data_IF_483421231349
#
_entry.id   IF_483421231349
#
_cell.length_a   1.000
_cell.length_b   1.000
_cell.length_c   1.000
_cell.angle_alpha   90.00
_cell.angle_beta   90.00
_cell.angle_gamma   90.00
#
_symmetry.space_group_name_H-M   'P 1'
#
loop_
_entity.id
_entity.type
_entity.pdbx_description
1 polymer ?
#
# COMPACT_ATOMS: atom_id res chain seq x y z
N UNK A 1 -16.70 -9.34 -40.63
CA UNK A 1 -17.33 -8.22 -40.40
C UNK A 1 -18.92 -8.49 -39.24
N UNK A 2 -18.50 -8.79 -38.01
CA UNK A 2 -19.46 -8.12 -37.57
C UNK A 2 -18.91 -8.27 -35.95
N UNK A 3 -18.47 -7.44 -35.49
CA UNK A 3 -17.98 -7.13 -33.47
C UNK A 3 -19.41 -6.75 -32.63
N UNK A 4 -18.75 -6.97 -31.40
CA UNK A 4 -19.84 -6.01 -30.73
C UNK A 4 -20.89 -7.47 -29.74
N UNK A 5 -20.90 -7.37 -28.28
CA UNK A 5 -20.81 -6.48 -27.75
C UNK A 5 -20.56 -7.41 -26.26
N UNK A 6 -19.80 -7.25 -25.68
CA UNK A 6 -19.16 -8.13 -24.20
C UNK A 6 -19.32 -6.93 -23.57
N UNK A 7 -20.44 -6.79 -22.22
CA UNK A 7 -20.81 -5.87 -21.33
C UNK A 7 -20.06 -6.02 -20.22
N UNK A 8 -18.78 -5.01 -20.44
CA UNK A 8 -18.13 -4.47 -19.14
C UNK A 8 -18.27 -3.62 -17.90
N UNK A 9 -18.62 -4.53 -17.31
CA UNK A 9 -19.97 -3.82 -15.92
C UNK A 9 -18.70 -2.89 -15.21
N UNK A 10 -18.56 -1.82 -15.87
CA UNK A 10 -17.89 -0.82 -15.24
C UNK A 10 -18.57 -0.48 -14.10
N UNK A 11 -18.30 -0.89 -12.73
CA UNK A 11 -18.64 -0.58 -11.19
C UNK A 11 -18.34 0.89 -11.10
N UNK A 12 -18.95 2.10 -11.54
CA UNK A 12 -18.53 3.23 -10.97
C UNK A 12 -18.73 3.95 -9.42
N UNK A 13 -17.70 3.53 -8.75
CA UNK A 13 -17.80 3.61 -7.51
C UNK A 13 -17.67 5.37 -7.20
N UNK A 14 -17.92 5.85 -7.17
CA UNK A 14 -18.17 7.59 -7.20
C UNK A 14 -17.85 8.11 -5.92
N UNK A 15 -16.95 8.38 -5.55
CA UNK A 15 -16.40 9.04 -4.12
C UNK A 15 -16.80 10.80 -4.42
N UNK A 16 -17.82 10.52 -3.77
CA UNK A 16 -18.38 11.69 -3.61
C UNK A 16 -17.92 12.75 -1.92
N UNK A 17 -16.93 13.23 -2.23
CA UNK A 17 -17.05 14.15 -1.11
C UNK A 17 -17.69 15.63 -0.65
N UNK A 18 -19.00 15.31 -0.31
CA UNK A 18 -19.62 16.28 0.35
C UNK A 18 -19.17 16.88 1.90
N UNK A 19 -18.77 17.91 2.14
CA UNK A 19 -18.95 18.15 3.54
C UNK A 19 -20.51 18.35 3.83
N UNK A 20 -21.09 17.80 3.57
CA UNK A 20 -22.37 18.41 4.76
C UNK A 20 -22.62 16.68 6.11
N UNK A 21 -22.52 17.45 6.67
CA UNK A 21 -23.04 15.78 8.11
C UNK A 21 -24.29 15.77 7.54
N UNK A 22 -24.07 14.27 7.56
CA UNK A 22 -25.66 14.16 7.04
C UNK A 22 -25.88 13.48 8.81
N UNK A 23 -26.89 14.46 9.12
CA UNK A 23 -27.17 13.98 10.54
C UNK A 23 -28.07 13.12 11.03
N UNK A 24 -28.22 11.74 10.09
CA UNK A 24 -28.91 10.74 10.47
C UNK A 24 -27.59 9.23 10.54
N UNK A 25 -26.37 9.70 10.29
CA UNK A 25 -25.38 8.47 10.97
C UNK A 25 -23.94 8.68 11.83
N UNK A 26 -23.75 9.89 11.04
CA UNK A 26 -22.93 10.18 12.30
C UNK A 26 -21.21 10.51 11.70
N UNK A 27 -21.83 9.75 9.87
CA UNK A 27 -20.53 9.83 9.29
C UNK A 27 -20.25 10.84 8.75
N UNK A 28 -18.41 11.46 8.51
CA UNK A 28 -18.34 12.63 7.92
C UNK A 28 -17.76 12.45 6.02
N UNK A 29 -18.13 10.51 6.14
CA UNK A 29 -17.67 10.52 5.05
C UNK A 29 -18.53 8.59 4.89
N UNK A 30 -19.17 8.41 4.16
CA UNK A 30 -19.74 7.28 4.20
C UNK A 30 -19.77 6.04 2.76
N UNK A 31 -19.96 4.75 2.87
CA UNK A 31 -19.67 4.44 1.55
C UNK A 31 -20.60 3.70 1.25
N UNK A 32 -21.57 4.03 0.19
CA UNK A 32 -22.52 3.63 -0.85
C UNK A 32 -22.69 2.77 -1.60
N UNK A 33 -23.36 1.55 -2.10
CA UNK A 33 -23.47 0.70 -2.89
C UNK A 33 -24.63 1.28 -3.45
N UNK A 34 -25.00 1.36 -4.63
CA UNK A 34 -26.28 1.23 -5.71
C UNK A 34 -26.86 2.63 -4.67
N UNK A 35 -26.61 3.49 -4.28
CA UNK A 35 -26.81 5.07 -3.26
C UNK A 35 -27.26 4.03 -2.43
N UNK A 36 -27.46 3.01 -1.81
CA UNK A 36 -27.51 2.57 0.04
C UNK A 36 -26.76 2.90 0.56
N UNK A 37 -26.87 2.80 1.71
CA UNK A 37 -25.63 2.87 3.15
C UNK A 37 -25.39 1.58 3.35
N UNK A 38 -23.62 1.49 3.13
CA UNK A 38 -23.41 0.13 3.46
C UNK A 38 -23.25 -0.27 4.86
N UNK A 39 -23.10 1.00 6.06
CA UNK A 39 -22.20 0.95 7.29
C UNK A 39 -21.04 0.94 7.48
N UNK A 40 -20.34 1.24 6.23
CA UNK A 40 -18.63 1.79 6.55
C UNK A 40 -18.59 2.91 6.04
N UNK A 41 -17.78 3.38 6.66
CA UNK A 41 -17.21 4.94 6.67
C UNK A 41 -16.38 5.54 7.70
N UNK A 42 -16.35 6.72 7.93
CA UNK A 42 -15.79 7.43 8.42
C UNK A 42 -16.22 8.37 9.44
N UNK A 43 -16.51 7.54 10.80
CA UNK A 43 -17.29 8.70 11.48
C UNK A 43 -16.56 10.26 12.39
N UNK A 44 -17.44 11.07 12.48
CA UNK A 44 -16.72 12.31 13.06
C UNK A 44 -15.63 12.18 14.13
N UNK A 45 -15.92 11.06 14.85
CA UNK A 45 -15.56 10.78 16.18
C UNK A 45 -14.22 10.35 15.92
N UNK A 46 -14.14 9.24 14.69
CA UNK A 46 -12.66 8.85 14.80
C UNK A 46 -11.62 9.42 13.77
N UNK A 47 -12.59 10.15 13.08
CA UNK A 47 -11.42 11.23 12.62
C UNK A 47 -11.08 12.48 13.28
N UNK A 48 -12.28 12.89 14.37
CA UNK A 48 -11.14 13.77 15.35
C UNK A 48 -10.33 13.31 16.60
N UNK A 49 -10.38 12.13 16.81
CA UNK A 49 -9.58 11.29 17.51
C UNK A 49 -8.19 10.97 16.70
N UNK A 50 -8.17 10.70 15.50
CA UNK A 50 -7.13 10.62 14.49
C UNK A 50 -6.18 11.63 14.46
N UNK A 51 -7.31 12.75 14.21
CA UNK A 51 -6.61 14.12 13.93
C UNK A 51 -5.81 15.14 15.18
N UNK A 52 -6.63 14.37 16.43
CA UNK A 52 -5.87 14.94 17.47
C UNK A 52 -4.49 14.41 17.69
N UNK A 53 -4.68 13.09 17.76
CA UNK A 53 -2.85 12.58 17.63
C UNK A 53 -2.18 12.64 16.92
N UNK A 54 -2.57 12.73 15.50
CA UNK A 54 -1.39 13.42 14.41
C UNK A 54 -1.19 14.58 14.85
N UNK A 55 -1.72 15.82 15.32
CA UNK A 55 -1.55 17.38 15.23
C UNK A 55 -0.69 17.59 16.75
N UNK A 56 -1.18 16.31 17.88
CA UNK A 56 0.62 16.06 19.21
C UNK A 56 1.59 15.92 18.23
N UNK A 57 1.86 15.10 17.44
CA UNK A 57 2.76 14.59 16.82
C UNK A 57 3.28 16.15 15.82
N UNK A 58 2.48 16.47 14.89
CA UNK A 58 3.43 17.51 14.77
C UNK A 58 3.40 18.71 15.15
N UNK A 59 2.91 18.84 15.78
CA UNK A 59 2.86 20.43 17.30
C UNK A 59 4.15 20.34 17.65
N UNK A 60 4.91 19.56 17.68
CA UNK A 60 6.86 19.37 17.79
C UNK A 60 7.61 19.79 16.68
N UNK A 61 6.78 20.22 15.69
CA UNK A 61 7.67 20.38 14.27
C UNK A 61 7.65 22.30 14.33
N UNK A 62 8.35 22.76 14.34
CA UNK A 62 8.35 24.10 14.25
C UNK A 62 7.94 24.98 12.97
N UNK A 63 7.61 23.90 11.98
CA UNK A 63 7.45 24.09 10.68
C UNK A 63 5.38 24.24 10.29
N UNK A 64 4.89 23.16 11.51
CA UNK A 64 3.60 22.81 10.99
C UNK A 64 2.70 23.76 11.44
N UNK A 65 1.76 24.70 10.61
CA UNK A 65 0.69 26.02 10.90
C UNK A 65 -0.59 24.73 11.25
N UNK A 66 -1.21 24.44 12.41
CA UNK A 66 -1.98 24.12 12.76
C UNK A 66 -3.39 24.47 11.86
N UNK A 67 -3.51 25.98 11.49
CA UNK A 67 -4.86 26.34 10.94
C UNK A 67 -4.57 25.88 9.33
N UNK A 68 -3.67 26.41 8.57
CA UNK A 68 -3.48 25.99 7.35
C UNK A 68 -3.18 24.61 7.35
N UNK A 69 -2.41 24.23 7.67
CA UNK A 69 -1.79 22.38 7.43
C UNK A 69 -2.71 21.57 8.07
N UNK A 70 -3.47 21.81 9.58
CA UNK A 70 -4.47 21.15 10.16
C UNK A 70 -5.40 20.30 8.78
N UNK A 71 -5.65 21.59 7.96
CA UNK A 71 -6.77 21.00 7.52
C UNK A 71 -6.61 20.23 6.46
N UNK A 72 -5.29 20.21 5.81
CA UNK A 72 -4.76 19.59 5.10
C UNK A 72 -4.31 17.61 5.79
N UNK A 73 -4.03 17.99 6.68
CA UNK A 73 -3.89 16.93 7.79
C UNK A 73 -4.86 16.24 8.02
N UNK A 74 -6.16 16.61 7.90
CA UNK A 74 -7.16 15.97 8.68
C UNK A 74 -7.93 15.38 7.21
N UNK A 75 -7.82 15.97 6.32
CA UNK A 75 -8.25 15.61 4.59
C UNK A 75 -7.25 14.34 4.44
N UNK A 76 -6.51 13.91 4.41
CA UNK A 76 -5.24 12.99 4.41
C UNK A 76 -5.90 11.79 5.30
N UNK A 77 -5.41 11.98 6.29
CA UNK A 77 -6.42 11.09 7.27
C UNK A 77 -7.56 10.55 6.92
N UNK A 78 -8.68 11.51 6.64
CA UNK A 78 -10.02 11.02 5.89
C UNK A 78 -9.68 9.89 5.13
N UNK A 79 -9.17 10.32 3.85
CA UNK A 79 -8.28 9.60 2.67
C UNK A 79 -8.03 8.50 2.93
N UNK A 80 -7.38 8.38 3.85
CA UNK A 80 -6.24 7.08 4.38
C UNK A 80 -7.41 6.17 4.69
N UNK A 81 -8.20 6.47 5.80
CA UNK A 81 -9.43 5.76 6.73
C UNK A 81 -10.25 5.23 5.52
N UNK A 82 -10.14 6.23 4.69
CA UNK A 82 -11.55 5.23 3.78
C UNK A 82 -11.52 4.82 3.16
N UNK A 83 -10.00 4.82 2.29
CA UNK A 83 -9.65 3.61 1.37
C UNK A 83 -9.24 2.38 2.52
N UNK A 84 -8.99 2.48 3.65
CA UNK A 84 -9.21 1.04 4.34
C UNK A 84 -10.35 0.55 4.52
N UNK A 85 -11.49 1.55 4.99
CA UNK A 85 -12.56 0.88 5.05
C UNK A 85 -13.70 0.35 3.59
N UNK A 86 -13.34 1.53 2.43
CA UNK A 86 -13.42 0.43 1.38
C UNK A 86 -12.83 -0.98 1.27
N UNK A 87 -11.43 -0.94 1.57
CA UNK A 87 -10.84 -2.22 1.07
C UNK A 87 -11.79 -3.37 2.10
N UNK A 88 -11.76 -3.00 3.02
CA UNK A 88 -12.35 -4.24 4.04
C UNK A 88 -14.26 -4.17 3.91
N UNK A 89 -15.08 -3.28 2.88
CA UNK A 89 -15.95 -3.79 3.04
C UNK A 89 -16.19 -4.18 1.57
N UNK A 90 -14.95 -4.28 0.75
CA UNK A 90 -14.75 -5.10 -0.47
C UNK A 90 -14.38 -6.61 -0.34
N UNK A 91 -13.69 -6.51 0.58
CA UNK A 91 -13.00 -7.71 1.49
C UNK A 91 -14.05 -8.41 2.12
N UNK A 92 -14.73 -8.21 2.90
CA UNK A 92 -16.00 -8.49 3.14
C UNK A 92 -17.35 -8.78 2.30
N UNK A 93 -17.51 -8.11 1.24
CA UNK A 93 -18.45 -8.16 0.13
C UNK A 93 -18.03 -9.77 -0.90
N UNK A 94 -16.75 -9.90 -0.78
CA UNK A 94 -15.91 -10.72 -1.50
C UNK A 94 -15.77 -12.19 -0.87
N UNK A 95 -16.01 -12.07 0.07
CA UNK A 95 -15.37 -12.93 1.41
C UNK A 95 -14.01 -13.65 1.19
N UNK A 96 -13.28 -12.33 0.96
CA UNK A 96 -11.79 -12.47 1.11
C UNK A 96 -11.01 -13.00 2.42
N UNK A 97 -10.48 -13.72 2.36
CA UNK A 97 -9.25 -14.33 3.67
C UNK A 97 -8.00 -14.05 3.37
N UNK A 98 -7.40 -13.64 4.72
CA UNK A 98 -6.10 -13.45 4.97
C UNK A 98 -5.50 -15.15 5.26
N UNK A 99 -4.13 -15.70 4.66
CA UNK A 99 -3.69 -16.81 5.35
C UNK A 99 -3.27 -16.55 6.79
N UNK A 100 -3.80 -16.64 8.06
CA UNK A 100 -3.53 -16.10 9.49
C UNK A 100 -1.96 -16.87 9.60
N UNK A 101 -1.49 -17.75 9.50
CA UNK A 101 -0.83 -18.55 9.75
C UNK A 101 0.83 -17.79 9.38
N UNK A 102 0.48 -17.33 8.26
CA UNK A 102 1.43 -17.26 7.02
C UNK A 102 1.92 -15.41 7.77
N UNK A 103 0.57 -14.76 8.41
CA UNK A 103 0.45 -13.46 8.67
C UNK A 103 1.55 -13.43 9.87
N UNK A 104 1.13 -14.58 10.40
CA UNK A 104 1.67 -14.76 12.22
C UNK A 104 3.17 -15.02 11.96
N UNK A 105 3.88 -15.64 10.86
CA UNK A 105 5.32 -16.20 10.92
C UNK A 105 6.13 -14.56 9.97
N UNK A 106 4.98 -13.93 9.55
CA UNK A 106 5.85 -12.54 8.76
C UNK A 106 5.85 -11.36 10.31
N UNK A 107 4.50 -11.79 10.61
CA UNK A 107 4.79 -10.38 12.13
C UNK A 107 5.79 -10.80 12.84
N UNK A 108 6.15 -12.05 13.25
CA UNK A 108 7.01 -12.39 14.44
C UNK A 108 7.80 -12.54 13.39
N UNK A 109 8.82 -12.93 12.46
CA UNK A 109 9.80 -12.51 12.00
C UNK A 109 10.78 -11.05 11.74
N UNK A 110 9.71 -9.98 11.84
CA UNK A 110 10.20 -8.56 11.58
C UNK A 110 10.29 -8.36 13.51
N UNK A 111 8.90 -8.57 14.12
CA UNK A 111 9.10 -8.61 15.68
C UNK A 111 11.02 -9.25 16.42
N UNK A 112 10.56 -10.11 15.82
CA UNK A 112 12.07 -11.11 16.41
C UNK A 112 12.88 -10.41 16.27
N UNK A 113 13.37 -10.18 14.74
CA UNK A 113 14.57 -9.25 14.12
C UNK A 113 14.82 -8.04 14.87
N UNK A 114 13.86 -6.35 15.61
CA UNK A 114 13.65 -6.14 16.06
C UNK A 114 14.09 -6.49 17.28
N UNK A 115 13.27 -7.22 18.29
CA UNK A 115 13.65 -7.58 19.44
C UNK A 115 14.88 -8.34 19.96
N UNK A 116 16.29 -8.87 18.62
CA UNK A 116 17.18 -9.36 19.08
C UNK A 116 18.34 -8.55 18.82
N UNK A 117 17.62 -7.07 18.37
CA UNK A 117 18.54 -6.35 17.95
C UNK A 117 18.98 -5.44 19.32
N UNK A 118 20.58 -5.14 19.89
CA UNK A 118 20.61 -4.78 20.70
C UNK A 118 20.47 -2.92 20.64
N UNK A 119 20.71 -2.49 19.43
CA UNK A 119 21.03 -1.41 18.87
C UNK A 119 19.54 -0.93 18.57
N UNK A 120 17.96 -1.70 17.84
CA UNK A 120 17.20 -1.15 17.15
C UNK A 120 15.88 -1.07 18.72
N UNK A 121 16.18 -1.94 19.34
CA UNK A 121 15.03 -2.65 20.66
C UNK A 121 14.68 -1.43 20.88
N UNK A 122 15.54 -0.95 22.43
CA UNK A 122 15.35 0.46 22.70
C UNK A 122 14.78 1.78 22.23
N UNK A 123 14.93 2.27 20.60
CA UNK A 123 14.16 2.68 20.27
C UNK A 123 12.82 2.30 19.28
N UNK A 124 12.71 1.31 19.53
CA UNK A 124 11.19 1.13 19.11
C UNK A 124 10.12 0.67 20.60
N UNK A 125 11.13 0.72 21.70
CA UNK A 125 10.32 0.95 22.53
C UNK A 125 10.00 2.01 23.30
N UNK A 126 10.81 2.87 22.92
CA UNK A 126 10.74 4.12 23.23
C UNK A 126 9.61 5.33 22.33
N UNK A 127 9.62 4.62 20.91
CA UNK A 127 8.57 4.95 20.05
C UNK A 127 7.25 4.35 20.20
N UNK A 128 7.22 3.20 20.49
CA UNK A 128 5.64 2.23 20.84
C UNK A 128 5.42 2.19 22.28
N UNK A 129 5.86 2.22 23.17
CA UNK A 129 5.74 2.46 24.62
C UNK A 129 6.42 0.63 24.94
N UNK A 130 5.94 -0.22 23.87
CA UNK A 130 6.23 -1.84 24.23
C UNK A 130 6.49 -1.98 23.23
N UNK A 131 7.61 -3.50 23.04
CA UNK A 131 7.47 -4.44 21.63
C UNK A 131 5.85 -4.66 21.13
N UNK A 132 5.08 -5.55 22.54
CA UNK A 132 4.09 -5.82 22.10
C UNK A 132 3.38 -4.93 21.09
N UNK A 133 2.72 -3.26 21.78
CA UNK A 133 2.61 -2.81 20.82
C UNK A 133 3.08 -2.58 19.46
N UNK A 134 4.04 -2.65 19.37
CA UNK A 134 5.16 -2.60 18.25
C UNK A 134 4.65 -3.76 17.29
N UNK A 135 4.58 -5.10 18.27
CA UNK A 135 3.78 -6.33 17.39
C UNK A 135 1.82 -6.39 17.04
N UNK A 136 1.46 -5.62 17.56
CA UNK A 136 0.22 -4.72 17.40
C UNK A 136 0.15 -4.15 16.05
N UNK A 137 1.17 -3.15 15.88
CA UNK A 137 1.41 -2.37 14.73
C UNK A 137 1.72 -3.32 13.44
N UNK A 138 2.52 -3.69 13.58
CA UNK A 138 3.09 -4.48 12.55
C UNK A 138 2.01 -5.78 11.98
N UNK A 139 1.24 -6.15 12.90
CA UNK A 139 0.22 -7.15 12.46
C UNK A 139 -0.63 -6.10 11.63
N UNK A 140 -1.07 -5.31 12.17
CA UNK A 140 -2.01 -4.28 11.52
C UNK A 140 -1.71 -3.98 9.98
N UNK A 141 -0.33 -3.83 9.76
CA UNK A 141 -0.20 -3.22 8.60
C UNK A 141 -0.22 -4.31 7.64
N UNK A 142 0.57 -5.56 8.21
CA UNK A 142 0.90 -6.50 7.67
C UNK A 142 -0.41 -7.87 6.84
N UNK A 143 -1.60 -6.99 7.82
CA UNK A 143 -2.80 -7.97 7.47
C UNK A 143 -3.32 -6.78 6.98
N UNK A 144 -3.54 -5.86 6.80
CA UNK A 144 -3.92 -5.12 5.33
C UNK A 144 -3.37 -4.76 4.54
N UNK A 145 -1.82 -5.06 4.39
CA UNK A 145 -1.27 -5.65 2.75
C UNK A 145 -1.62 -6.57 2.46
N UNK A 146 -1.54 -7.78 3.38
CA UNK A 146 -2.16 -9.19 2.67
C UNK A 146 -3.63 -9.19 2.07
N UNK A 147 -4.41 -8.47 3.03
CA UNK A 147 -5.85 -8.09 2.61
C UNK A 147 -5.78 -7.50 1.25
N UNK A 148 -5.56 -6.34 0.82
CA UNK A 148 -4.70 -5.29 -0.41
C UNK A 148 -4.38 -6.20 -1.25
N UNK A 149 -3.48 -6.97 -1.29
CA UNK A 149 -3.14 -8.54 -2.17
C UNK A 149 -4.63 -8.57 -2.54
N UNK A 150 -5.05 -9.85 -1.57
CA UNK A 150 -5.74 -10.54 -2.07
C UNK A 150 -7.07 -9.84 -2.89
N UNK A 151 -7.15 -8.13 -2.48
CA UNK A 151 -8.24 -7.78 -3.37
C UNK A 151 -7.92 -7.33 -4.74
N UNK A 152 -6.43 -7.12 -4.75
CA UNK A 152 -6.15 -6.93 -6.18
C UNK A 152 -6.30 -8.27 -6.91
N UNK A 153 -5.50 -9.54 -6.80
CA UNK A 153 -5.70 -10.90 -7.06
C UNK A 153 -6.91 -11.30 -7.68
N UNK A 154 -8.02 -10.66 -6.47
CA UNK A 154 -9.89 -10.93 -7.55
C UNK A 154 -10.04 -10.10 -7.78
N UNK A 155 -9.67 -8.73 -8.12
CA UNK A 155 -10.15 -7.68 -9.17
C UNK A 155 -9.66 -7.66 -10.64
N UNK A 156 -8.55 -8.26 -10.44
CA UNK A 156 -7.41 -8.37 -11.69
C UNK A 156 -6.71 -9.43 -11.65
N UNK A 157 -7.25 -10.41 -11.86
CA UNK A 157 -6.26 -11.55 -11.36
C UNK A 157 -5.10 -12.04 -12.75
N UNK A 158 -4.07 -11.86 -12.50
CA UNK A 158 -3.11 -12.10 -13.47
C UNK A 158 -3.07 -13.29 -13.98
N UNK A 159 -3.46 -14.15 -15.18
CA UNK A 159 -3.42 -14.95 -16.05
C UNK A 159 -2.11 -15.28 -16.88
N UNK A 160 -1.57 -16.05 -16.81
CA UNK A 160 -0.30 -16.54 -17.80
C UNK A 160 -0.57 -15.56 -19.60
N UNK A 161 -1.77 -15.81 -19.80
CA UNK A 161 -1.84 -15.29 -21.27
C UNK A 161 -1.66 -13.62 -21.11
N UNK A 162 -2.03 -12.91 -20.38
CA UNK A 162 -2.01 -11.62 -19.73
C UNK A 162 -0.31 -11.20 -19.35
N UNK A 163 0.54 -11.88 -18.42
CA UNK A 163 1.44 -11.64 -18.68
C UNK A 163 2.76 -11.81 -19.65
N UNK A 164 2.27 -12.90 -20.55
CA UNK A 164 2.65 -13.39 -22.05
C UNK A 164 2.62 -11.98 -22.88
N UNK A 165 1.51 -12.16 -23.14
CA UNK A 165 1.25 -10.35 -24.21
C UNK A 165 1.96 -9.41 -23.46
N UNK A 166 1.38 -9.13 -22.21
CA UNK A 166 2.17 -7.71 -21.44
C UNK A 166 4.00 -7.79 -21.61
N UNK A 167 4.94 -9.14 -21.51
CA UNK A 167 5.76 -9.18 -21.98
C UNK A 167 6.66 -9.41 -23.46
N UNK A 168 5.74 -9.88 -24.28
CA UNK A 168 5.96 -9.60 -25.56
C UNK A 168 5.72 -8.30 -26.20
N UNK A 169 4.79 -7.96 -25.61
CA UNK A 169 4.53 -6.49 -26.57
C UNK A 169 5.79 -5.53 -25.47
N UNK A 170 5.80 -5.83 -24.31
CA UNK A 170 7.01 -4.82 -23.82
C UNK A 170 8.71 -5.31 -23.53
N UNK A 171 8.78 -6.36 -24.62
CA UNK A 171 10.52 -7.32 -24.53
C UNK A 171 11.57 -6.34 -24.69
N UNK A 172 11.44 -5.58 -25.83
CA UNK A 172 12.64 -4.22 -25.64
C UNK A 172 13.04 -3.60 -24.59
N UNK A 173 11.89 -3.07 -24.28
CA UNK A 173 12.06 -2.15 -22.86
C UNK A 173 11.99 -2.70 -21.58
N UNK A 174 11.92 -4.41 -21.45
CA UNK A 174 12.51 -4.91 -20.37
C UNK A 174 13.70 -5.47 -20.72
N UNK A 175 14.06 -5.71 -21.87
CA UNK A 175 15.83 -5.99 -21.49
C UNK A 175 16.90 -4.73 -21.57
N UNK A 176 16.20 -3.30 -22.37
CA UNK A 176 16.89 -2.49 -22.02
C UNK A 176 16.92 -1.94 -20.33
N UNK A 177 15.86 -2.19 -19.69
CA UNK A 177 16.31 -1.55 -18.51
C UNK A 177 16.54 -2.48 -17.09
N UNK A 178 16.80 -3.70 -17.89
CA UNK A 178 17.54 -4.79 -16.94
C UNK A 178 18.77 -5.39 -17.71
N UNK A 179 18.98 -5.13 -19.22
CA UNK A 179 20.83 -5.51 -19.58
C UNK A 179 21.65 -5.42 -18.70
N UNK A 180 22.41 -6.42 -18.49
CA UNK A 180 23.70 -6.12 -17.84
C UNK A 180 24.86 -7.06 -18.74
N UNK A 181 25.52 -5.77 -19.13
CA UNK A 181 26.70 -6.07 -19.69
C UNK A 181 27.88 -6.55 -18.94
N UNK A 182 28.62 -7.84 -18.86
CA UNK A 182 29.75 -8.73 -17.85
C UNK A 182 30.47 -8.31 -19.23
N UNK A 183 31.33 -7.23 -19.72
CA UNK A 183 32.70 -7.66 -20.66
C UNK A 183 33.66 -7.76 -19.89
N UNK A 184 34.32 -8.65 -20.07
CA UNK A 184 36.14 -8.85 -19.71
C UNK A 184 37.30 -8.23 -21.01
N UNK A 185 37.51 -7.17 -20.78
CA UNK A 185 38.64 -5.96 -21.84
C UNK A 185 40.16 -6.89 -21.50
N UNK A 186 40.88 -6.83 -22.02
CA UNK A 186 42.18 -6.52 -22.53
C UNK A 186 42.72 -5.48 -23.03
N UNK A 187 43.21 -4.49 -21.74
CA UNK A 187 43.76 -2.93 -22.83
C UNK A 187 45.21 -3.32 -22.45
N UNK A 188 45.27 -3.09 -24.02
CA UNK A 188 46.56 -3.22 -24.66
C UNK A 188 47.40 -1.57 -25.01
N UNK A 189 48.52 -1.85 -24.48
CA UNK A 189 49.28 -0.26 -24.94
C UNK A 189 50.52 -0.17 -25.87
N UNK A 190 50.79 -1.38 -26.39
CA UNK A 190 51.45 -1.59 -27.46
C UNK A 190 51.15 -2.61 -28.26
N UNK A 191 51.67 -2.81 -29.77
CA UNK A 191 51.47 -3.61 -31.03
C UNK A 191 51.70 -5.28 -30.49
N UNK A 192 52.91 -5.46 -29.05
CA UNK A 192 53.62 -6.78 -28.89
C UNK A 192 52.54 -7.12 -28.19
N UNK A 193 52.11 -6.12 -27.02
CA UNK A 193 51.14 -6.64 -26.03
C UNK A 193 49.96 -7.45 -26.44
N UNK A 194 49.23 -6.85 -27.77
CA UNK A 194 48.37 -7.52 -28.79
C UNK A 194 48.30 -8.97 -29.33
N UNK A 195 49.82 -8.94 -29.51
CA UNK A 195 50.06 -10.34 -30.71
C UNK A 195 50.51 -11.13 -29.85
N UNK A 196 50.64 -11.17 -28.26
CA UNK A 196 50.77 -12.29 -27.64
C UNK A 196 49.78 -12.63 -27.13
N UNK A 197 48.45 -11.93 -26.70
CA UNK A 197 47.27 -12.31 -26.62
C UNK A 197 46.45 -12.81 -27.62
N UNK A 198 46.82 -13.16 -29.16
CA UNK A 198 46.32 -13.66 -29.94
C UNK A 198 46.37 -15.08 -30.27
N UNK A 199 47.19 -15.79 -29.29
CA UNK A 199 47.82 -17.14 -29.13
C UNK A 199 46.84 -17.77 -27.73
#
# INVERSE_FOLDING_TARGET
MRKGLGFLLLVLLSVGLFAAVDTATGYVVSIKEKGEETGYGITAEDLENEYAYMLQYYSQNQSFDPIFDGIFLKYEIANLKIQRELLNYYAMRKNLTIDQLKLEQQVNEVVMNVSNDPETKPQVEAQYGSMENFYEFVLMVYREDMLRQSAIDDISPVDDLAMQEYYENNKESIISANEKVSAKHILVETLEQAETIKT
#
